data_IF_783378166283
#
_entry.id   IF_783378166283
#
_cell.length_a   1.000
_cell.length_b   1.000
_cell.length_c   1.000
_cell.angle_alpha   90.00
_cell.angle_beta   90.00
_cell.angle_gamma   90.00
#
_symmetry.space_group_name_H-M   'P 1'
#
loop_
_entity.id
_entity.type
_entity.pdbx_description
1 polymer ?
#
# COMPACT_ATOMS: atom_id res chain seq x y z
N UNK A 1 -13.83 22.19 19.45
CA UNK A 1 -13.01 21.10 18.83
C UNK A 1 -13.69 19.71 18.49
N UNK A 2 -14.48 19.46 17.62
CA UNK A 2 -15.07 18.31 16.97
C UNK A 2 -14.01 17.44 17.18
N UNK A 3 -13.95 15.90 17.25
CA UNK A 3 -13.08 14.56 17.50
C UNK A 3 -13.62 13.92 15.99
N UNK A 4 -12.74 13.47 15.22
CA UNK A 4 -12.62 13.37 14.09
C UNK A 4 -11.68 11.63 13.99
N UNK A 5 -11.89 11.07 13.27
CA UNK A 5 -11.23 9.85 12.73
C UNK A 5 -10.35 10.34 11.37
N UNK A 6 -9.62 9.34 11.58
CA UNK A 6 -8.88 9.43 9.67
C UNK A 6 -8.86 8.12 9.35
N UNK A 7 -9.09 7.72 8.12
CA UNK A 7 -8.82 6.55 6.93
C UNK A 7 -7.94 6.83 6.34
N UNK A 8 -6.82 6.23 6.42
CA UNK A 8 -5.92 6.24 5.04
C UNK A 8 -5.95 5.03 4.56
N UNK A 9 -5.70 5.02 3.42
CA UNK A 9 -5.96 3.93 2.14
C UNK A 9 -5.15 4.12 1.10
N UNK A 10 -3.75 3.19 1.67
CA UNK A 10 -2.68 3.11 0.63
C UNK A 10 -3.15 1.87 -1.01
N UNK A 11 -3.93 2.46 -1.58
CA UNK A 11 -4.29 1.21 -2.61
C UNK A 11 -3.33 1.21 -4.26
N UNK A 12 -3.30 0.33 -4.94
CA UNK A 12 -2.23 0.46 -5.87
C UNK A 12 -2.03 1.57 -7.17
N UNK A 13 -3.09 2.59 -6.89
CA UNK A 13 -2.75 3.29 -8.29
C UNK A 13 -2.56 5.18 -7.10
N UNK A 14 -2.70 5.30 -5.91
CA UNK A 14 -2.57 6.19 -5.30
C UNK A 14 -2.75 5.83 -3.66
N UNK A 15 -2.71 7.10 -3.30
CA UNK A 15 -3.58 6.97 -1.85
C UNK A 15 -4.46 8.17 -1.20
N UNK A 16 -5.34 7.34 -0.50
CA UNK A 16 -6.79 8.49 0.15
C UNK A 16 -6.87 8.31 1.32
N UNK A 17 -7.14 9.80 1.84
CA UNK A 17 -7.71 9.80 3.04
C UNK A 17 -8.83 10.52 3.33
N UNK A 18 -10.03 9.67 4.30
CA UNK A 18 -11.06 10.28 4.52
C UNK A 18 -10.94 10.41 6.01
N UNK A 19 -11.59 11.54 6.22
CA UNK A 19 -12.46 12.46 7.64
C UNK A 19 -13.84 11.68 7.58
N UNK A 20 -13.99 11.59 8.94
CA UNK A 20 -15.33 11.21 9.10
C UNK A 20 -15.24 11.69 10.89
N UNK A 21 -16.66 11.55 11.33
CA UNK A 21 -17.19 11.96 12.74
C UNK A 21 -17.30 10.59 13.23
N UNK A 22 -17.70 10.72 14.80
CA UNK A 22 -17.64 9.54 15.34
C UNK A 22 -19.16 8.86 15.54
N UNK A 23 -19.68 9.64 14.34
CA UNK A 23 -21.59 8.90 13.48
C UNK A 23 -20.99 8.09 12.35
N UNK A 24 -19.47 8.12 12.19
CA UNK A 24 -19.64 7.56 10.80
C UNK A 24 -19.64 8.38 9.42
N UNK A 25 -20.05 9.92 9.28
CA UNK A 25 -20.29 10.80 8.40
C UNK A 25 -19.40 11.07 7.83
N UNK A 26 -18.78 11.28 6.53
CA UNK A 26 -17.50 11.87 5.77
C UNK A 26 -18.05 13.19 5.90
N UNK A 27 -16.67 13.53 6.47
CA UNK A 27 -16.72 15.11 6.46
C UNK A 27 -16.17 15.68 5.05
N UNK A 28 -14.65 15.21 5.20
CA UNK A 28 -13.65 15.30 3.91
C UNK A 28 -13.08 14.69 3.43
N UNK A 29 -12.75 14.54 2.35
CA UNK A 29 -11.65 12.97 1.46
C UNK A 29 -11.06 13.64 0.58
N UNK A 30 -9.72 13.44 0.37
CA UNK A 30 -8.72 14.05 -0.31
C UNK A 30 -8.14 12.68 -0.95
N UNK A 31 -7.17 12.63 -2.03
CA UNK A 31 -6.44 11.54 -2.75
C UNK A 31 -5.71 11.85 -3.64
N UNK A 32 -4.50 11.38 -3.59
CA UNK A 32 -2.95 11.46 -5.02
C UNK A 32 -2.55 10.02 -4.88
N UNK A 33 -2.35 10.36 -6.66
CA UNK A 33 -1.37 9.25 -6.88
C UNK A 33 -0.28 9.09 -7.29
N UNK A 34 0.69 8.02 -6.97
CA UNK A 34 1.67 7.80 -7.15
C UNK A 34 2.17 6.65 -8.17
N UNK A 35 3.45 6.65 -8.96
CA UNK A 35 3.27 5.81 -10.25
C UNK A 35 3.73 4.34 -9.67
N UNK A 36 3.53 3.90 -10.67
CA UNK A 36 4.09 2.39 -10.94
C UNK A 36 4.92 2.73 -12.01
N UNK A 37 6.37 1.78 -11.97
CA UNK A 37 7.27 1.63 -12.96
C UNK A 37 7.12 0.46 -13.51
N UNK A 38 7.34 0.08 -14.98
CA UNK A 38 7.21 -0.95 -15.27
C UNK A 38 8.62 -1.28 -16.48
N UNK A 39 9.62 -1.03 -15.86
CA UNK A 39 11.00 -0.77 -16.21
C UNK A 39 11.23 -2.13 -17.45
N UNK A 40 10.77 -3.53 -17.24
CA UNK A 40 10.56 -4.44 -18.42
C UNK A 40 8.99 -4.85 -18.44
N UNK A 41 9.07 -5.56 -19.84
CA UNK A 41 7.40 -6.05 -19.87
C UNK A 41 7.31 -7.44 -18.68
N UNK A 42 6.07 -7.33 -18.32
CA UNK A 42 5.55 -7.75 -16.62
C UNK A 42 6.06 -7.26 -15.56
N UNK A 43 6.92 -6.80 -15.29
CA UNK A 43 7.66 -5.48 -14.20
C UNK A 43 6.93 -4.67 -13.66
N UNK A 44 6.50 -4.45 -12.43
CA UNK A 44 5.87 -3.61 -11.90
C UNK A 44 6.13 -3.24 -10.40
N UNK A 45 6.98 -2.14 -10.68
CA UNK A 45 7.49 -1.56 -9.42
C UNK A 45 6.77 0.31 -8.52
N UNK A 46 7.14 0.33 -7.19
CA UNK A 46 6.84 1.27 -6.93
C UNK A 46 7.74 2.08 -5.78
N UNK A 47 7.72 2.70 -5.78
CA UNK A 47 8.92 3.50 -4.95
C UNK A 47 8.10 3.86 -3.72
N UNK A 48 8.36 3.14 -2.28
CA UNK A 48 7.79 3.63 -0.79
C UNK A 48 8.17 5.24 -0.25
N UNK A 49 8.99 5.73 -1.30
CA UNK A 49 9.13 7.16 -1.17
C UNK A 49 7.74 8.50 -1.83
N UNK A 50 7.71 7.64 -2.54
CA UNK A 50 6.46 8.33 -2.96
C UNK A 50 5.03 7.97 -2.66
N UNK A 51 4.78 6.80 -1.83
CA UNK A 51 3.70 6.14 -1.24
C UNK A 51 3.78 7.73 0.49
N UNK A 52 4.69 7.45 0.76
CA UNK A 52 5.33 8.39 2.01
C UNK A 52 4.32 10.21 1.67
N UNK A 53 5.16 10.39 0.60
CA UNK A 53 5.18 12.04 0.10
C UNK A 53 3.79 12.06 -0.38
N UNK A 54 3.23 11.06 -1.24
CA UNK A 54 1.43 11.65 -1.29
C UNK A 54 0.66 11.09 -0.39
N UNK A 55 0.80 10.74 0.31
CA UNK A 55 0.33 10.83 1.93
C UNK A 55 0.06 11.97 2.67
N UNK A 56 1.49 12.90 2.69
CA UNK A 56 1.67 13.87 3.12
C UNK A 56 0.94 15.13 2.58
N UNK A 57 1.36 15.09 1.20
CA UNK A 57 0.16 16.42 0.26
C UNK A 57 -0.80 16.19 0.41
N UNK A 58 -1.76 14.50 0.54
CA UNK A 58 -2.93 14.42 0.71
C UNK A 58 -3.45 14.90 2.21
N UNK A 59 -2.42 14.82 2.96
CA UNK A 59 -2.73 15.65 4.73
C UNK A 59 -2.82 17.15 4.72
N UNK A 60 -1.59 17.15 3.84
CA UNK A 60 -1.92 18.87 3.61
C UNK A 60 -3.14 19.24 3.18
N UNK A 61 -3.24 19.48 1.78
CA UNK A 61 -4.38 19.59 1.10
C UNK A 61 -5.87 19.86 2.35
N UNK A 62 -5.98 18.36 3.09
CA UNK A 62 -6.95 18.03 3.96
C UNK A 62 -6.85 19.98 5.06
N UNK A 63 -5.60 19.62 5.47
CA UNK A 63 -5.50 20.91 6.77
C UNK A 63 -5.58 22.25 6.53
N UNK A 64 -5.52 22.24 5.14
CA UNK A 64 -6.09 23.83 4.52
C UNK A 64 -7.54 24.00 4.22
N UNK A 65 -8.56 22.96 4.73
CA UNK A 65 -9.95 22.96 4.52
C UNK A 65 -10.24 24.19 5.79
N UNK A 66 -10.95 25.19 5.68
CA UNK A 66 -11.88 26.18 6.72
C UNK A 66 -12.21 25.22 7.62
N UNK A 67 -12.82 24.22 7.49
CA UNK A 67 -13.39 23.53 9.04
C UNK A 67 -12.33 23.03 10.02
N UNK A 68 -10.95 22.74 8.91
CA UNK A 68 -9.59 22.05 9.85
C UNK A 68 -9.28 22.45 11.32
N UNK A 69 -9.13 23.90 11.54
CA UNK A 69 -8.86 24.28 13.16
C UNK A 69 -10.07 23.44 14.34
N UNK A 70 -11.32 23.26 13.61
CA UNK A 70 -12.54 23.03 14.12
C UNK A 70 -12.20 21.76 14.98
N UNK A 71 -11.39 21.21 14.08
CA UNK A 71 -11.36 19.67 14.65
C UNK A 71 -9.77 18.96 14.97
N UNK A 72 -10.37 17.79 16.12
CA UNK A 72 -9.61 17.06 16.70
C UNK A 72 -8.90 15.49 16.17
N UNK A 73 -7.99 15.54 16.01
CA UNK A 73 -7.95 13.80 15.36
C UNK A 73 -7.58 12.85 16.67
N UNK A 74 -8.71 12.14 16.98
CA UNK A 74 -9.09 11.30 18.10
C UNK A 74 -7.86 10.00 17.65
N UNK A 75 -8.18 9.58 16.11
CA UNK A 75 -7.76 8.12 16.31
C UNK A 75 -7.56 8.29 14.45
N UNK A 76 -6.34 7.44 14.49
CA UNK A 76 -6.44 6.67 13.12
C UNK A 76 -6.19 5.12 12.71
N UNK A 77 -6.54 4.59 11.13
CA UNK A 77 -6.42 4.03 10.65
C UNK A 77 -6.10 3.50 9.65
N UNK A 78 -5.40 2.78 9.59
CA UNK A 78 -4.37 2.88 7.69
C UNK A 78 -4.58 1.25 7.28
N UNK A 79 -5.03 1.82 5.49
CA UNK A 79 -5.09 -0.14 5.51
C UNK A 79 -4.07 0.21 4.31
N UNK A 80 -3.96 -0.77 3.47
CA UNK A 80 -2.53 -1.06 2.13
C UNK A 80 -3.41 -1.92 1.52
N UNK A 81 -3.08 -2.10 0.05
CA UNK A 81 -2.68 -3.17 -0.95
C UNK A 81 -1.68 -3.91 -0.30
N UNK A 82 -1.80 -5.47 -0.76
CA UNK A 82 -1.04 -6.55 0.34
C UNK A 82 0.00 -6.96 -0.85
N UNK A 83 0.65 -7.89 -0.81
CA UNK A 83 2.33 -8.64 -1.07
C UNK A 83 2.93 -7.80 -2.05
N UNK A 84 3.42 -6.59 -0.95
CA UNK A 84 4.43 -5.49 -1.86
C UNK A 84 5.53 -5.80 -0.25
N UNK A 85 6.87 -6.19 -0.45
CA UNK A 85 7.48 -6.23 0.24
C UNK A 85 8.63 -5.20 -0.09
N UNK A 86 8.84 -4.58 1.34
CA UNK A 86 9.88 -2.80 1.21
C UNK A 86 10.80 -3.70 1.84
N UNK A 87 12.15 -3.89 0.89
CA UNK A 87 13.65 -4.50 1.47
C UNK A 87 14.33 -3.21 1.90
N UNK A 88 14.70 -3.63 3.16
CA UNK A 88 15.58 -2.54 4.08
C UNK A 88 16.69 -2.97 4.37
N UNK A 89 17.89 -2.01 4.26
CA UNK A 89 19.36 -2.59 5.09
C UNK A 89 19.26 -2.48 6.40
N UNK A 90 20.34 -2.29 7.02
CA UNK A 90 20.97 -2.46 8.26
C UNK A 90 20.54 -1.02 9.15
N UNK A 91 20.49 0.14 8.20
CA UNK A 91 20.54 0.96 8.53
C UNK A 91 18.83 2.26 8.33
N UNK A 92 17.63 0.52 8.05
CA UNK A 92 16.32 0.88 7.76
C UNK A 92 16.20 1.71 6.48
N UNK A 93 17.21 1.75 5.25
CA UNK A 93 16.94 2.60 3.86
C UNK A 93 16.28 1.47 3.21
N UNK A 94 15.87 1.99 2.31
CA UNK A 94 15.13 1.61 1.16
C UNK A 94 16.28 0.49 0.00
N UNK A 95 16.48 -0.86 0.14
CA UNK A 95 17.58 -1.41 -0.72
C UNK A 95 16.87 -1.04 -2.06
N UNK A 96 15.94 -1.31 -2.76
CA UNK A 96 15.42 -0.74 -4.05
C UNK A 96 13.98 -0.62 -4.04
N UNK A 97 13.53 -0.57 -5.61
CA UNK A 97 11.90 -0.08 -5.46
C UNK A 97 11.34 -1.51 -4.95
N UNK A 98 10.12 -1.60 -4.29
CA UNK A 98 9.04 -2.52 -4.00
C UNK A 98 8.52 -3.08 -5.57
N UNK A 99 8.45 -4.26 -5.56
CA UNK A 99 7.88 -5.75 -6.63
C UNK A 99 6.91 -5.45 -5.72
N UNK A 100 5.77 -4.95 -6.79
CA UNK A 100 3.84 -5.26 -6.03
C UNK A 100 3.48 -6.24 -6.91
N UNK A 101 2.26 -6.75 -6.21
CA UNK A 101 1.67 -7.85 -6.36
C UNK A 101 0.87 -7.76 -7.89
N UNK A 102 0.99 -6.63 -8.97
CA UNK A 102 0.40 -7.05 -10.20
C UNK A 102 1.97 -7.45 -10.87
N UNK A 103 3.22 -7.58 -9.96
CA UNK A 103 4.60 -7.66 -11.16
C UNK A 103 4.05 -9.21 -11.80
N UNK A 104 5.05 -9.84 -12.66
CA UNK A 104 4.95 -11.19 -13.51
C UNK A 104 6.46 -11.41 -13.27
N UNK A 105 7.32 -11.43 -12.91
CA UNK A 105 8.84 -11.85 -13.34
C UNK A 105 9.49 -12.86 -12.47
N UNK A 106 8.53 -13.34 -11.60
CA UNK A 106 8.58 -14.64 -10.99
C UNK A 106 7.83 -15.66 -11.81
N UNK A 107 7.14 -15.78 -12.94
CA UNK A 107 5.95 -16.65 -13.66
C UNK A 107 7.20 -18.09 -13.51
N UNK A 108 8.44 -17.77 -14.40
CA UNK A 108 9.23 -18.86 -13.94
C UNK A 108 9.38 -19.57 -13.35
N UNK A 109 10.06 -18.85 -12.41
CA UNK A 109 10.73 -19.75 -10.74
C UNK A 109 9.37 -20.32 -10.12
N UNK A 110 7.69 -19.98 -10.31
CA UNK A 110 6.44 -20.45 -9.13
C UNK A 110 6.27 -21.73 -10.57
N UNK A 111 6.65 -21.61 -11.99
CA UNK A 111 6.61 -22.63 -12.73
C UNK A 111 7.48 -24.09 -12.32
N UNK A 112 8.76 -23.60 -11.99
CA UNK A 112 9.91 -24.50 -11.76
C UNK A 112 9.62 -25.00 -10.48
N UNK A 113 8.62 -25.04 -9.53
CA UNK A 113 8.54 -25.51 -7.91
C UNK A 113 7.96 -26.87 -8.13
N UNK A 114 8.70 -27.98 -8.14
CA UNK A 114 8.29 -29.26 -7.90
C UNK A 114 7.05 -29.59 -7.42
N UNK A 115 5.91 -30.56 -7.60
CA UNK A 115 4.80 -30.65 -6.91
C UNK A 115 5.03 -30.97 -5.44
N UNK A 116 5.59 -31.42 -4.98
CA UNK A 116 5.74 -31.52 -3.48
C UNK A 116 5.55 -30.02 -2.80
N UNK A 117 6.68 -29.55 -2.73
CA UNK A 117 7.24 -27.99 -2.83
C UNK A 117 5.38 -27.55 -3.01
N UNK A 118 4.62 -27.33 -4.12
CA UNK A 118 3.68 -26.70 -4.06
C UNK A 118 2.66 -27.08 -3.45
N UNK A 119 2.85 -28.92 -2.81
CA UNK A 119 1.64 -28.97 -2.44
C UNK A 119 1.55 -28.67 -0.78
N UNK A 120 2.67 -28.24 -0.54
CA UNK A 120 3.17 -27.92 1.28
C UNK A 120 3.45 -26.69 0.90
N UNK A 121 3.27 -25.37 0.08
CA UNK A 121 3.17 -24.29 0.06
C UNK A 121 1.37 -24.25 0.24
N UNK A 122 0.98 -24.71 -0.43
CA UNK A 122 -0.59 -24.70 -0.52
C UNK A 122 -1.25 -25.37 0.87
N UNK A 123 -0.86 -26.22 1.50
CA UNK A 123 -0.93 -27.12 2.53
C UNK A 123 -0.92 -25.81 3.90
N UNK A 124 0.53 -25.44 3.89
CA UNK A 124 0.57 -23.90 4.65
C UNK A 124 -0.11 -22.73 4.68
N UNK A 125 -0.09 -22.04 3.45
CA UNK A 125 -0.45 -21.06 3.29
C UNK A 125 -1.65 -20.78 2.90
N UNK A 126 -2.32 -21.84 2.31
CA UNK A 126 -3.89 -22.02 1.97
C UNK A 126 -4.06 -21.24 0.24
N UNK A 127 -2.89 -21.08 -0.22
CA UNK A 127 -2.77 -20.51 -1.65
C UNK A 127 -1.43 -20.78 -2.42
N UNK A 128 -1.66 -21.53 -3.70
CA UNK A 128 -1.00 -21.61 -4.99
C UNK A 128 0.16 -20.81 -4.95
N UNK A 129 1.45 -21.44 -5.16
CA UNK A 129 3.06 -20.46 -5.43
C UNK A 129 2.34 -19.17 -6.98
N UNK A 130 2.23 -18.01 -6.35
CA UNK A 130 2.24 -17.49 -8.36
C UNK A 130 2.64 -16.04 -8.24
N UNK A 131 3.15 -15.61 -9.16
CA UNK A 131 3.97 -14.31 -9.37
C UNK A 131 3.40 -13.35 -8.36
N UNK A 132 2.39 -13.11 -8.19
CA UNK A 132 1.69 -11.96 -7.36
C UNK A 132 1.44 -12.28 -6.19
N UNK A 133 2.47 -13.39 -5.78
CA UNK A 133 2.28 -13.35 -3.92
C UNK A 133 4.00 -12.58 -3.55
N UNK A 134 3.65 -12.27 -2.57
CA UNK A 134 5.12 -11.45 -2.04
C UNK A 134 6.39 -12.65 -2.24
N UNK A 135 6.28 -13.54 -1.73
CA UNK A 135 7.46 -14.62 -1.49
C UNK A 135 6.99 -16.31 -2.15
N UNK A 136 7.07 -16.11 -3.83
CA UNK A 136 6.23 -17.19 -4.39
C UNK A 136 7.91 -18.20 -4.91
#
# INVERSE_FOLDING_TARGET
MTDILLGIDFGTGGCKVTVIDSLGNILAAASGEYPSAHPYPGWSEQAPADWWRVMNTVLAELRQRPEWPGWRVAALAMDSYTHGAVLLDEHLQVIRPTIIWTDQRSAPECQALDPKTRDDIFRIGYQMPTPTWTLP
#
